data_IF_804502762638
#
_entry.id   IF_804502762638
#
_cell.length_a   1.000
_cell.length_b   1.000
_cell.length_c   1.000
_cell.angle_alpha   90.00
_cell.angle_beta   90.00
_cell.angle_gamma   90.00
#
_symmetry.space_group_name_H-M   'P 1'
#
loop_
_entity.id
_entity.type
_entity.pdbx_description
1 polymer ?
#
# COMPACT_ATOMS: atom_id res chain seq x y z
N UNK A 1 -10.28 17.40 11.57
CA UNK A 1 -10.02 15.53 10.93
C UNK A 1 -10.82 14.76 11.57
N UNK A 2 -11.72 14.32 11.19
CA UNK A 2 -12.33 12.98 11.53
C UNK A 2 -11.34 11.83 11.49
N UNK A 3 -10.92 10.95 12.48
CA UNK A 3 -10.08 9.64 12.69
C UNK A 3 -10.91 8.92 11.25
N UNK A 4 -10.60 8.54 10.12
CA UNK A 4 -10.90 7.45 8.96
C UNK A 4 -11.14 6.31 9.91
N UNK A 5 -12.20 5.57 10.10
CA UNK A 5 -12.05 4.34 11.07
C UNK A 5 -11.79 3.09 10.23
N UNK A 6 -11.70 2.23 11.33
CA UNK A 6 -11.57 0.85 10.90
C UNK A 6 -12.86 0.31 9.83
N UNK A 7 -12.96 -0.59 9.34
CA UNK A 7 -14.16 -1.06 8.51
C UNK A 7 -15.30 -1.45 8.78
N UNK A 8 -16.61 -0.82 7.89
CA UNK A 8 -17.32 -1.00 8.55
C UNK A 8 -19.01 -2.20 7.91
N UNK A 9 -19.75 -2.31 9.21
CA UNK A 9 -20.77 -3.48 8.35
C UNK A 9 -21.74 -2.47 7.28
N UNK A 10 -21.94 -1.46 7.23
CA UNK A 10 -23.14 -0.83 6.84
C UNK A 10 -22.70 -0.65 5.41
N UNK A 11 -23.53 -1.48 4.67
CA UNK A 11 -23.55 -1.67 2.90
C UNK A 11 -23.63 0.02 2.44
N UNK A 12 -24.26 1.19 3.34
CA UNK A 12 -24.24 2.04 2.26
C UNK A 12 -22.91 3.01 2.81
N UNK A 13 -22.13 2.39 3.93
CA UNK A 13 -20.47 3.21 3.83
C UNK A 13 -19.25 3.05 2.92
N UNK A 14 -18.87 3.98 2.49
CA UNK A 14 -17.83 3.86 1.48
C UNK A 14 -16.67 3.11 2.15
N UNK A 15 -16.36 2.86 3.21
CA UNK A 15 -15.77 1.61 3.48
C UNK A 15 -16.22 0.41 4.15
N UNK A 16 -17.38 -0.09 3.93
CA UNK A 16 -18.18 -1.14 3.97
C UNK A 16 -17.20 -2.40 3.23
N UNK A 17 -16.91 -3.68 4.62
CA UNK A 17 -15.89 -4.80 4.28
C UNK A 17 -16.67 -5.55 3.43
N UNK A 18 -18.07 -5.55 3.30
CA UNK A 18 -18.62 -6.88 2.32
C UNK A 18 -19.40 -7.48 3.71
N UNK A 19 -20.12 -8.55 2.82
CA UNK A 19 -21.11 -9.78 3.94
C UNK A 19 -20.07 -10.88 4.69
N UNK A 20 -18.82 -10.38 4.54
CA UNK A 20 -18.15 -11.78 4.95
C UNK A 20 -16.63 -11.26 3.99
N UNK A 21 -15.42 -11.74 4.62
CA UNK A 21 -14.10 -11.71 3.96
C UNK A 21 -14.55 -12.41 2.60
N UNK A 22 -13.62 -12.12 1.42
CA UNK A 22 -13.54 -12.36 0.18
C UNK A 22 -14.68 -12.43 -0.51
N UNK A 23 -15.63 -11.99 0.41
CA UNK A 23 -16.93 -11.85 -0.56
C UNK A 23 -16.78 -11.12 -2.49
N UNK A 24 -16.15 -9.93 -2.41
CA UNK A 24 -15.92 -9.50 -3.79
C UNK A 24 -14.96 -10.16 -4.73
N UNK A 25 -16.27 -10.83 -6.09
CA UNK A 25 -15.38 -11.56 -7.13
C UNK A 25 -14.13 -10.74 -7.45
N UNK A 26 -13.60 -9.87 -7.53
CA UNK A 26 -12.26 -9.19 -7.91
C UNK A 26 -11.55 -9.54 -6.51
N UNK A 27 -11.68 -9.08 -5.52
CA UNK A 27 -10.46 -9.68 -4.40
C UNK A 27 -10.64 -10.87 -4.44
N UNK A 28 -11.29 -11.97 -4.22
CA UNK A 28 -11.37 -13.53 -4.49
C UNK A 28 -10.71 -14.23 -5.67
N UNK A 29 -10.68 -13.09 -7.13
CA UNK A 29 -9.57 -13.32 -7.83
C UNK A 29 -8.51 -13.41 -7.89
N UNK A 30 -7.92 -12.04 -7.39
CA UNK A 30 -6.81 -11.68 -6.77
C UNK A 30 -6.07 -12.50 -5.45
N UNK A 31 -6.53 -12.95 -4.58
CA UNK A 31 -6.47 -13.87 -3.52
C UNK A 31 -6.15 -15.31 -4.01
N UNK A 32 -7.26 -15.63 -4.73
CA UNK A 32 -7.22 -17.17 -5.12
C UNK A 32 -5.67 -17.41 -6.22
N UNK A 33 -5.58 -16.21 -7.64
CA UNK A 33 -4.20 -16.59 -8.32
C UNK A 33 -2.82 -16.23 -7.26
N UNK A 34 -2.64 -15.30 -5.93
CA UNK A 34 -1.90 -15.26 -5.25
C UNK A 34 -1.44 -16.46 -4.84
N UNK A 35 -2.77 -16.85 -3.78
CA UNK A 35 -2.68 -18.38 -2.82
C UNK A 35 -2.02 -19.42 -3.52
N UNK A 36 -2.67 -19.50 -4.98
CA UNK A 36 -2.00 -20.65 -6.18
C UNK A 36 -0.25 -20.89 -6.20
N UNK A 37 0.31 -19.58 -6.32
CA UNK A 37 1.78 -19.20 -6.50
C UNK A 37 2.37 -18.71 -5.42
N UNK A 38 2.10 -18.51 -4.48
CA UNK A 38 2.58 -17.83 -3.51
C UNK A 38 4.02 -18.42 -2.68
N UNK A 39 4.36 -20.00 -3.35
CA UNK A 39 5.58 -20.15 -2.59
C UNK A 39 6.42 -19.54 -3.95
N UNK A 40 6.16 -18.65 -5.45
CA UNK A 40 6.94 -18.07 -6.10
C UNK A 40 6.93 -16.28 -6.19
N UNK A 41 5.90 -15.67 -5.29
CA UNK A 41 5.47 -14.72 -4.77
C UNK A 41 6.19 -13.88 -4.28
N UNK A 42 7.68 -13.40 -4.21
CA UNK A 42 8.52 -12.57 -3.45
C UNK A 42 7.76 -11.17 -3.00
N UNK A 43 7.38 -10.61 -4.03
CA UNK A 43 7.11 -9.13 -3.63
C UNK A 43 5.19 -8.59 -4.38
N UNK A 44 4.68 -7.78 -3.66
CA UNK A 44 3.46 -7.96 -3.67
C UNK A 44 3.54 -5.67 -3.55
N UNK A 45 3.06 -5.72 -4.11
CA UNK A 45 2.64 -3.97 -4.09
C UNK A 45 0.90 -3.61 -4.70
N UNK A 46 0.89 -2.93 -3.73
CA UNK A 46 -0.83 -2.23 -3.78
C UNK A 46 -0.88 -0.91 -3.88
N UNK A 47 -1.47 -0.22 -5.16
CA UNK A 47 -1.09 1.43 -5.91
C UNK A 47 -2.26 1.47 -5.52
N UNK A 48 -2.09 2.92 -4.69
CA UNK A 48 -3.67 3.53 -4.91
C UNK A 48 -3.23 5.37 -4.78
N UNK A 49 -4.14 5.81 -4.94
CA UNK A 49 -3.74 7.54 -4.54
C UNK A 49 -4.80 7.93 -3.15
N UNK A 50 -4.62 8.66 -3.07
CA UNK A 50 -3.41 9.96 -2.89
C UNK A 50 -3.22 10.02 -0.94
N UNK A 51 -1.88 10.67 -1.05
CA UNK A 51 -1.42 10.99 0.05
C UNK A 51 0.13 10.92 -0.07
N UNK A 52 1.16 10.58 -0.84
CA UNK A 52 2.31 10.59 -1.21
C UNK A 52 3.01 9.59 0.20
N UNK A 53 2.35 8.47 0.39
CA UNK A 53 3.29 7.38 1.05
C UNK A 53 3.72 5.79 0.37
N UNK A 54 4.77 5.32 1.16
CA UNK A 54 4.97 4.15 1.14
C UNK A 54 5.11 3.26 1.66
N UNK A 55 3.82 2.60 1.97
CA UNK A 55 3.71 1.72 3.52
C UNK A 55 3.69 0.29 2.99
N UNK A 56 4.00 -0.18 4.02
CA UNK A 56 3.78 -1.79 4.67
C UNK A 56 3.15 -2.45 6.00
N UNK A 57 2.66 -3.76 6.13
CA UNK A 57 2.05 -3.89 7.01
C UNK A 57 2.42 -3.65 8.47
N UNK A 58 1.70 -4.04 9.31
CA UNK A 58 0.34 -3.92 9.32
C UNK A 58 -0.35 -2.46 9.33
N UNK A 59 -1.53 -2.48 8.79
CA UNK A 59 -2.63 -1.86 8.78
C UNK A 59 -4.24 -1.71 9.87
N UNK A 60 -4.13 -3.30 9.95
CA UNK A 60 -5.26 -3.61 11.40
C UNK A 60 -4.55 -3.44 12.52
N UNK A 61 -3.34 -2.91 12.95
CA UNK A 61 -3.07 -2.78 14.33
C UNK A 61 -1.51 -2.08 14.08
N UNK A 62 -1.33 -1.76 15.66
CA UNK A 62 -0.14 -0.98 16.09
C UNK A 62 1.17 -2.08 16.33
N UNK A 63 0.58 -3.48 15.42
CA UNK A 63 2.06 -4.01 15.73
C UNK A 63 3.03 -4.49 14.54
N UNK A 64 3.65 -5.03 14.28
CA UNK A 64 4.65 -5.06 13.49
C UNK A 64 4.85 -6.50 12.67
N UNK A 65 5.00 -6.77 11.40
CA UNK A 65 5.50 -8.21 10.93
C UNK A 65 6.74 -8.50 11.37
N UNK A 66 6.89 -10.11 11.32
CA UNK A 66 8.42 -10.73 11.29
C UNK A 66 9.05 -10.05 10.77
N UNK A 67 9.31 -9.73 9.90
CA UNK A 67 10.32 -8.85 8.82
C UNK A 67 10.39 -7.46 9.13
N UNK A 68 10.26 -7.08 10.13
CA UNK A 68 9.76 -5.43 10.17
C UNK A 68 11.05 -4.88 9.32
N UNK A 69 12.11 -4.89 10.48
CA UNK A 69 13.44 -3.59 10.00
C UNK A 69 13.60 -3.71 8.50
N UNK A 70 13.30 -4.99 7.75
CA UNK A 70 13.37 -5.31 6.02
C UNK A 70 12.45 -4.44 5.28
N UNK A 71 11.09 -4.36 5.77
CA UNK A 71 10.09 -4.19 5.28
C UNK A 71 10.42 -2.12 5.43
N UNK A 72 10.69 -1.69 6.56
CA UNK A 72 11.13 -0.55 7.24
C UNK A 72 12.36 0.29 6.05
N UNK A 73 13.26 -0.62 6.19
CA UNK A 73 14.30 0.00 5.29
C UNK A 73 14.56 -0.36 4.09
N UNK A 74 13.28 -1.00 3.37
CA UNK A 74 12.82 -0.74 2.42
C UNK A 74 12.33 -0.12 1.86
N UNK A 75 11.19 0.03 2.59
CA UNK A 75 10.22 1.00 2.24
C UNK A 75 10.87 2.63 2.11
N UNK A 76 11.88 2.77 3.65
CA UNK A 76 12.56 4.34 3.12
C UNK A 76 13.63 4.33 2.04
N UNK A 77 14.30 3.70 1.46
CA UNK A 77 14.86 3.39 0.25
C UNK A 77 13.75 3.54 -1.00
N UNK A 78 12.40 3.30 -1.02
CA UNK A 78 11.83 3.43 -2.26
C UNK A 78 11.40 4.72 -2.26
N UNK A 79 10.99 4.80 -0.94
CA UNK A 79 10.98 6.57 -0.53
C UNK A 79 11.48 7.54 -0.83
N UNK A 80 12.74 7.18 -0.54
CA UNK A 80 14.44 8.14 -1.00
C UNK A 80 14.71 7.95 -2.69
N UNK A 81 13.79 7.06 -3.39
CA UNK A 81 14.12 6.82 -4.82
C UNK A 81 13.22 7.43 -5.76
N UNK A 82 11.53 7.74 -4.79
CA UNK A 82 10.61 8.09 -5.40
C UNK A 82 10.66 10.01 -4.99
N UNK A 83 11.34 10.42 -3.84
CA UNK A 83 11.53 12.09 -3.62
C UNK A 83 12.55 12.70 -4.43
N UNK A 84 13.32 11.27 -5.11
CA UNK A 84 14.95 11.88 -5.95
C UNK A 84 13.89 12.58 -7.25
N UNK A 85 13.12 12.25 -7.55
CA UNK A 85 13.00 12.13 -9.34
C UNK A 85 12.45 13.40 -9.83
N UNK A 86 11.49 13.82 -8.77
CA UNK A 86 11.00 14.93 -9.05
C UNK A 86 10.85 16.06 -7.74
N UNK A 87 11.64 15.93 -6.84
CA UNK A 87 11.74 16.36 -5.51
C UNK A 87 10.30 16.03 -4.38
N UNK A 88 9.62 15.42 -4.40
CA UNK A 88 8.80 15.06 -3.57
C UNK A 88 8.85 14.66 -2.38
N UNK A 89 7.57 14.85 -1.41
CA UNK A 89 7.99 14.36 -0.15
C UNK A 89 7.40 13.30 0.63
N UNK A 90 7.49 12.25 0.46
CA UNK A 90 7.14 10.84 0.56
C UNK A 90 7.27 10.68 1.94
N UNK A 91 6.17 10.05 2.36
CA UNK A 91 6.36 9.73 3.87
C UNK A 91 6.13 8.08 3.97
N UNK A 92 6.95 7.18 4.49
CA UNK A 92 7.35 6.09 4.85
C UNK A 92 6.76 5.66 6.39
N UNK A 93 6.27 4.08 6.48
CA UNK A 93 5.92 3.60 7.39
C UNK A 93 5.15 2.23 7.41
N UNK A 94 4.63 1.69 8.67
CA UNK A 94 3.51 0.98 8.56
C UNK A 94 2.49 1.72 8.54
N UNK A 95 0.92 1.01 7.73
CA UNK A 95 -0.20 1.67 7.15
C UNK A 95 -0.66 2.30 8.27
N UNK A 96 -0.33 1.75 9.86
CA UNK A 96 -1.82 1.96 10.85
C UNK A 96 -1.06 2.86 11.45
N UNK A 97 0.66 3.63 11.61
CA UNK A 97 1.35 4.09 12.10
C UNK A 97 1.23 5.63 11.16
N UNK A 98 1.48 5.53 9.92
CA UNK A 98 1.52 6.55 8.97
C UNK A 98 0.27 7.29 8.52
N UNK A 99 -1.08 6.70 8.14
CA UNK A 99 -2.14 6.47 7.92
C UNK A 99 -3.46 6.46 8.62
N UNK A 100 -3.60 5.80 9.32
CA UNK A 100 -4.73 5.19 10.27
C UNK A 100 -5.10 3.70 10.32
N UNK A 101 -5.70 2.96 11.36
CA UNK A 101 -5.86 1.97 11.57
C UNK A 101 -6.64 1.56 10.17
N UNK A 102 -6.55 0.31 9.73
CA UNK A 102 -7.96 -0.08 8.47
C UNK A 102 -7.48 -1.65 8.57
N UNK A 103 -8.61 -2.15 8.92
CA UNK A 103 -8.80 -3.90 8.89
C UNK A 103 -9.36 -3.98 7.19
N UNK A 104 -8.44 -5.65 6.94
CA UNK A 104 -9.02 -6.22 5.37
C UNK A 104 -8.17 -5.70 4.49
N UNK A 105 -7.19 -4.60 4.72
CA UNK A 105 -6.73 -4.41 3.53
C UNK A 105 -5.91 -5.65 2.80
N UNK A 106 -5.47 -5.47 1.57
CA UNK A 106 -4.55 -6.47 0.99
C UNK A 106 -3.46 -6.45 1.28
N UNK A 107 -2.59 -5.36 1.61
CA UNK A 107 -0.83 -5.36 2.57
C UNK A 107 -0.92 -6.66 3.69
N UNK A 108 -2.01 -6.09 4.71
CA UNK A 108 -2.00 -7.24 5.79
C UNK A 108 -2.35 -8.88 5.32
N UNK A 109 -3.09 -9.31 4.44
CA UNK A 109 -3.45 -10.14 4.12
C UNK A 109 -2.52 -11.10 3.03
N UNK A 110 -1.83 -10.53 2.24
CA UNK A 110 -0.66 -10.96 1.53
C UNK A 110 0.42 -11.25 2.48
N UNK A 111 0.64 -10.44 3.64
CA UNK A 111 2.00 -10.28 4.37
C UNK A 111 1.30 -11.78 6.15
N UNK A 112 0.33 -11.76 6.27
CA UNK A 112 -0.69 -12.44 7.05
C UNK A 112 -0.51 -13.99 6.88
N UNK A 113 -1.65 -13.38 6.11
CA UNK A 113 -2.04 -15.10 5.72
C UNK A 113 -1.18 -15.94 4.58
N UNK A 114 -0.70 -15.27 3.25
CA UNK A 114 -0.07 -16.16 2.16
C UNK A 114 1.25 -15.69 2.11
N UNK A 115 1.81 -15.45 3.51
CA UNK A 115 3.18 -15.35 4.02
C UNK A 115 4.21 -14.44 2.76
N UNK A 116 3.71 -13.80 1.87
CA UNK A 116 4.33 -12.47 0.72
C UNK A 116 5.46 -11.89 1.84
N UNK A 117 6.43 -12.27 1.50
CA UNK A 117 7.67 -11.07 2.30
C UNK A 117 7.74 -10.07 2.24
N UNK A 118 7.52 -9.50 1.03
CA UNK A 118 7.54 -8.03 0.38
C UNK A 118 6.42 -7.50 0.23
N UNK A 119 5.37 -6.94 1.17
CA UNK A 119 4.09 -6.55 0.87
C UNK A 119 4.36 -4.59 0.49
N UNK A 120 3.65 -4.66 0.02
CA UNK A 120 3.71 -2.66 0.37
C UNK A 120 2.69 -1.75 -0.44
N UNK A 121 2.24 -1.26 0.37
CA UNK A 121 1.25 -0.23 -0.41
C UNK A 121 1.80 1.22 -0.76
N UNK A 122 1.25 1.62 -1.69
CA UNK A 122 1.92 3.01 -2.75
C UNK A 122 0.16 3.83 -2.45
N UNK A 123 0.51 5.51 -1.36
CA UNK A 123 -0.02 6.52 -2.34
C UNK A 123 0.42 7.37 -2.86
N UNK A 124 0.08 7.29 -4.16
CA UNK A 124 0.88 8.68 -5.16
C UNK A 124 0.29 9.40 -4.72
N UNK A 125 0.76 10.67 -5.50
CA UNK A 125 0.07 12.25 -5.61
C UNK A 125 -1.33 12.14 -5.63
N UNK A 126 -1.86 13.55 -5.60
CA UNK A 126 -0.87 14.73 -4.72
C UNK A 126 -0.87 14.71 -2.95
N UNK A 127 -0.06 15.23 -2.57
CA UNK A 127 0.55 15.15 -0.99
C UNK A 127 -1.74 15.13 -0.34
N UNK A 128 -1.73 14.43 1.06
CA UNK A 128 -2.50 14.76 2.02
C UNK A 128 -3.46 16.17 1.80
N UNK A 129 -4.46 15.81 1.98
CA UNK A 129 -5.22 17.30 2.23
C UNK A 129 -5.47 18.39 1.46
N UNK A 130 -4.99 17.87 -0.03
CA UNK A 130 -5.33 18.86 -1.25
C UNK A 130 -6.97 18.59 -1.53
N UNK A 131 -7.43 20.02 -1.96
CA UNK A 131 -8.82 19.65 -2.56
C UNK A 131 -9.61 18.79 -3.04
N UNK A 132 -8.57 18.91 -4.27
CA UNK A 132 -8.73 17.69 -5.65
C UNK A 132 -8.30 16.51 -5.58
N UNK A 133 -7.83 15.96 -4.44
CA UNK A 133 -6.63 14.77 -4.14
C UNK A 133 -6.99 13.70 -5.23
N UNK A 134 -8.39 13.32 -5.78
CA UNK A 134 -8.26 12.21 -6.99
C UNK A 134 -8.51 12.65 -8.01
N UNK A 135 -8.38 13.86 -8.32
CA UNK A 135 -8.91 14.83 -9.34
C UNK A 135 -7.41 15.96 -9.85
N UNK A 136 -6.07 15.35 -10.56
CA UNK A 136 -4.88 15.07 -10.74
C UNK A 136 -4.96 15.90 -12.08
N UNK A 137 -4.01 17.08 -12.36
CA UNK A 137 -3.68 17.66 -13.59
C UNK A 137 -3.01 16.24 -14.25
N UNK A 138 -3.61 16.44 -16.30
CA UNK A 138 -2.72 15.63 -16.77
C UNK A 138 -1.55 15.58 -17.14
N UNK A 139 -0.87 16.89 -16.92
CA UNK A 139 0.48 16.74 -16.88
C UNK A 139 1.27 16.17 -15.57
N UNK A 140 0.10 15.84 -14.42
CA UNK A 140 1.05 15.31 -13.08
C UNK A 140 0.96 13.81 -13.41
N UNK A 141 0.85 13.09 -14.32
CA UNK A 141 0.23 11.61 -14.70
C UNK A 141 2.11 10.92 -15.03
N UNK A 142 2.58 11.38 -16.12
CA UNK A 142 3.89 10.83 -16.10
C UNK A 142 4.96 11.04 -15.18
N UNK A 143 4.99 12.55 -14.75
CA UNK A 143 5.77 12.58 -13.10
C UNK A 143 5.70 11.77 -12.21
N UNK A 144 4.25 11.41 -11.77
CA UNK A 144 3.44 10.58 -10.51
C UNK A 144 4.44 9.27 -11.48
N UNK A 145 3.75 9.03 -12.28
CA UNK A 145 4.53 7.80 -12.93
C UNK A 145 5.53 7.37 -12.56
N UNK A 146 6.55 8.21 -13.20
CA UNK A 146 7.97 8.02 -12.83
C UNK A 146 8.52 7.93 -11.81
N UNK A 147 7.99 8.93 -10.85
CA UNK A 147 8.29 8.75 -9.40
C UNK A 147 7.76 7.07 -8.83
N UNK A 148 6.36 7.08 -8.75
CA UNK A 148 6.16 5.29 -8.55
C UNK A 148 7.23 4.31 -9.12
N UNK A 149 7.21 4.20 -10.17
CA UNK A 149 8.33 3.41 -10.72
C UNK A 149 10.00 3.29 -10.44
N UNK A 150 10.51 4.29 -9.91
CA UNK A 150 11.81 4.73 -9.04
C UNK A 150 11.31 3.87 -7.76
N UNK A 151 10.16 4.12 -7.13
CA UNK A 151 10.46 3.30 -6.02
C UNK A 151 10.28 2.05 -6.22
N UNK A 152 9.49 1.63 -7.33
CA UNK A 152 8.90 -0.12 -7.56
C UNK A 152 10.40 -0.63 -7.62
N UNK A 153 11.11 -0.02 -8.41
CA UNK A 153 12.36 -0.82 -9.05
C UNK A 153 13.51 -0.73 -7.54
N UNK A 154 13.16 -0.02 -6.71
CA UNK A 154 14.11 -0.08 -5.34
C UNK A 154 13.64 -1.71 -4.72
N UNK A 155 12.12 -1.89 -4.91
CA UNK A 155 11.67 -3.07 -4.26
C UNK A 155 12.20 -4.18 -4.75
N UNK A 156 11.85 -4.21 -6.29
CA UNK A 156 12.17 -5.17 -7.37
C UNK A 156 13.76 -5.29 -7.22
N UNK A 157 14.84 -4.67 -6.79
CA UNK A 157 16.52 -4.65 -6.98
C UNK A 157 16.56 -5.58 -5.43
N UNK A 158 15.73 -5.54 -4.26
CA UNK A 158 15.51 -6.73 -3.55
C UNK A 158 15.31 -8.18 -3.65
N UNK A 159 14.18 -8.30 -4.36
CA UNK A 159 13.64 -9.44 -4.65
C UNK A 159 14.75 -10.19 -5.54
N UNK A 160 15.53 -9.50 -6.86
CA UNK A 160 16.39 -9.64 -7.22
C UNK A 160 17.91 -10.45 -6.48
N UNK A 161 18.01 -10.23 -5.77
CA UNK A 161 19.43 -10.64 -4.46
C UNK A 161 19.06 -12.41 -4.49
#
# INVERSE_FOLDING_TARGET
>A
MIPEADSSKDPCSDIYAGPHALSEPEVRAISRFVAQHSPNVQAYIDVHAYGEYVMFPFGYSLTFPSNYVQLRDLAMKAKDAIDKVNNEQFESGSLAQVVYKASGISIDYMRATLNIPLSFGMELRPMRDVVEGYIIAPQEIIPGASEAWAGIQEILKEVAK
#
